data_IF_341356974590
#
_entry.id   IF_341356974590
#
_cell.length_a   1.000
_cell.length_b   1.000
_cell.length_c   1.000
_cell.angle_alpha   90.00
_cell.angle_beta   90.00
_cell.angle_gamma   90.00
#
_symmetry.space_group_name_H-M   'P 1'
#
loop_
_entity.id
_entity.type
_entity.pdbx_description
1 polymer ?
#
# COMPACT_ATOMS: atom_id res chain seq x y z
N UNK A 1 -26.17 16.38 -13.28
CA UNK A 1 -25.27 15.66 -12.92
C UNK A 1 -23.91 14.61 -14.21
N UNK A 2 -23.71 15.34 -15.32
CA UNK A 2 -23.15 15.19 -16.43
C UNK A 2 -21.77 16.22 -16.47
N UNK A 3 -22.31 17.69 -15.53
CA UNK A 3 -21.86 18.74 -15.79
C UNK A 3 -20.58 18.76 -14.35
N UNK A 4 -21.22 18.28 -13.27
CA UNK A 4 -19.83 18.06 -12.43
C UNK A 4 -18.72 17.32 -12.42
N UNK A 5 -19.19 16.34 -13.66
CA UNK A 5 -17.64 15.72 -13.65
C UNK A 5 -16.80 16.16 -15.08
N UNK A 6 -17.16 17.20 -15.97
CA UNK A 6 -16.42 18.14 -16.56
C UNK A 6 -15.50 19.22 -15.86
N UNK A 7 -16.09 19.70 -15.13
CA UNK A 7 -15.45 20.83 -14.16
C UNK A 7 -14.31 20.03 -13.61
N UNK A 8 -14.24 18.90 -13.02
CA UNK A 8 -13.11 18.06 -12.30
C UNK A 8 -12.14 18.06 -13.19
N UNK A 9 -11.95 17.49 -14.53
CA UNK A 9 -11.17 17.67 -15.45
C UNK A 9 -10.65 18.89 -16.14
N UNK A 10 -11.06 20.20 -15.67
CA UNK A 10 -10.63 21.16 -16.53
C UNK A 10 -9.74 22.21 -15.29
N UNK A 11 -9.19 21.79 -14.37
CA UNK A 11 -7.78 22.46 -13.38
C UNK A 11 -6.55 21.76 -13.64
N UNK A 12 -6.62 20.99 -14.14
CA UNK A 12 -5.11 20.00 -14.25
C UNK A 12 -4.17 20.59 -15.40
N UNK A 13 -4.49 21.65 -16.32
CA UNK A 13 -3.86 22.31 -17.26
C UNK A 13 -3.37 23.66 -16.60
N UNK A 14 -2.13 23.85 -16.19
CA UNK A 14 -0.93 25.39 -16.65
C UNK A 14 -0.26 25.59 -16.09
N UNK A 15 1.31 25.50 -15.77
CA UNK A 15 2.43 25.92 -15.43
C UNK A 15 3.14 25.99 -14.35
N UNK A 16 4.00 25.33 -13.88
CA UNK A 16 5.71 25.85 -14.28
C UNK A 16 5.96 25.79 -12.56
N UNK A 17 7.23 25.00 -12.05
CA UNK A 17 8.03 24.92 -11.23
C UNK A 17 7.57 26.16 -10.15
N UNK A 18 7.36 24.98 -9.26
CA UNK A 18 6.86 26.09 -7.94
C UNK A 18 7.05 24.63 -6.69
N UNK A 19 7.86 24.90 -5.49
CA UNK A 19 8.02 24.30 -4.23
C UNK A 19 6.83 23.60 -4.15
N UNK A 20 6.36 22.19 -3.91
CA UNK A 20 5.34 21.95 -3.77
C UNK A 20 5.34 21.15 -2.49
N UNK A 21 5.37 21.93 -1.19
CA UNK A 21 4.30 21.91 0.06
C UNK A 21 2.70 21.91 -0.41
N UNK A 22 2.24 21.07 -1.05
CA UNK A 22 0.84 21.10 -1.15
C UNK A 22 -0.01 20.46 -0.02
N UNK A 23 -0.11 21.57 0.88
CA UNK A 23 -0.55 21.04 2.19
C UNK A 23 -2.43 20.57 1.49
N UNK A 24 -2.62 18.79 1.86
CA UNK A 24 -3.26 18.56 1.45
C UNK A 24 -4.81 18.88 2.53
N UNK A 25 -4.35 19.17 3.07
CA UNK A 25 -5.64 19.62 4.39
C UNK A 25 -6.92 20.63 4.01
N UNK A 26 -6.62 21.55 2.64
CA UNK A 26 -7.75 22.07 1.98
C UNK A 26 -8.18 21.02 1.48
N UNK A 27 -8.51 19.60 0.75
CA UNK A 27 -9.16 18.47 0.39
C UNK A 27 -10.50 18.65 1.50
N UNK A 28 -11.90 18.81 0.71
CA UNK A 28 -12.90 18.61 1.47
C UNK A 28 -12.50 17.44 2.16
N UNK A 29 -13.67 16.67 3.13
CA UNK A 29 -13.65 15.14 3.72
C UNK A 29 -14.31 14.81 2.21
N UNK A 30 -13.53 14.38 1.63
CA UNK A 30 -13.56 13.59 0.74
C UNK A 30 -13.53 12.23 0.72
N UNK A 31 -14.78 11.24 1.22
CA UNK A 31 -14.68 9.72 0.98
C UNK A 31 -14.35 9.58 -0.65
N UNK A 32 -13.10 9.02 -0.57
CA UNK A 32 -12.68 8.32 -1.46
C UNK A 32 -13.41 6.81 -2.08
N UNK A 33 -14.02 7.00 -1.54
CA UNK A 33 -14.47 5.24 -1.24
C UNK A 33 -15.06 4.67 -2.78
N UNK A 34 -14.62 3.97 -3.15
CA UNK A 34 -14.65 3.35 -4.63
C UNK A 34 -14.24 4.39 -5.95
N UNK A 35 -13.59 5.24 -5.67
CA UNK A 35 -12.59 6.18 -6.83
C UNK A 35 -11.85 5.39 -7.23
N UNK A 36 -11.38 6.06 -8.34
CA UNK A 36 -9.87 5.92 -8.70
C UNK A 36 -8.85 6.98 -8.94
N UNK A 37 -8.10 6.59 -8.18
CA UNK A 37 -6.65 7.78 -8.44
C UNK A 37 -5.97 7.19 -9.18
N UNK A 38 -5.38 8.23 -10.15
CA UNK A 38 -4.13 8.06 -11.31
C UNK A 38 -3.70 9.71 -11.58
N UNK A 39 -1.98 9.43 -11.73
CA UNK A 39 -1.33 10.48 -11.69
C UNK A 39 0.27 10.45 -11.18
N UNK A 40 0.86 11.26 -11.62
CA UNK A 40 2.39 11.18 -11.11
C UNK A 40 2.17 12.26 -10.57
N UNK A 41 1.60 12.97 -9.81
CA UNK A 41 1.17 14.59 -9.01
C UNK A 41 1.35 13.93 -7.56
N UNK A 42 1.68 12.55 -7.10
CA UNK A 42 1.12 12.38 -5.63
C UNK A 42 2.43 11.93 -4.41
N UNK A 43 3.66 12.39 -5.35
CA UNK A 43 4.82 12.47 -4.78
C UNK A 43 4.78 13.23 -3.11
N UNK A 44 4.78 12.77 -2.23
CA UNK A 44 4.67 13.34 -0.41
C UNK A 44 3.36 13.26 -0.49
N UNK A 45 2.33 12.52 -1.03
CA UNK A 45 1.18 13.08 -0.59
C UNK A 45 0.91 12.27 0.54
N UNK A 46 0.03 12.54 1.15
CA UNK A 46 -0.83 12.27 3.20
C UNK A 46 -1.95 12.03 2.94
N UNK A 47 -2.81 10.79 2.62
CA UNK A 47 -3.61 10.26 2.92
C UNK A 47 -4.02 10.08 4.72
N UNK A 48 -4.92 10.71 5.20
CA UNK A 48 -4.72 10.69 6.59
C UNK A 48 -6.38 10.80 7.19
N UNK A 49 -6.94 9.61 7.65
CA UNK A 49 -8.37 9.79 8.65
C UNK A 49 -9.44 9.51 7.25
N UNK A 50 -9.28 8.78 6.05
CA UNK A 50 -9.78 8.67 4.77
C UNK A 50 -10.09 7.26 4.79
N UNK A 51 -11.66 7.27 3.93
CA UNK A 51 -12.97 5.46 3.34
C UNK A 51 -11.72 5.50 2.31
N UNK A 52 -10.82 5.12 2.11
CA UNK A 52 -10.31 4.10 1.01
C UNK A 52 -11.25 2.89 0.18
N UNK A 53 -12.08 2.81 0.77
CA UNK A 53 -12.32 1.48 0.38
C UNK A 53 -12.70 0.86 -0.77
N UNK A 54 -12.50 -0.19 -1.30
CA UNK A 54 -12.46 -0.24 -2.84
C UNK A 54 -12.15 0.77 -3.64
N UNK A 55 -11.76 1.84 -3.60
CA UNK A 55 -10.39 2.41 -4.19
C UNK A 55 -9.67 2.05 -4.76
N UNK A 56 -9.45 2.27 -6.19
CA UNK A 56 -8.29 1.97 -7.27
C UNK A 56 -7.23 3.32 -7.43
N UNK A 57 -5.59 2.79 -6.77
CA UNK A 57 -4.57 3.52 -7.02
C UNK A 57 -3.90 2.96 -8.32
N UNK A 58 -3.98 3.72 -9.97
CA UNK A 58 -3.25 3.23 -10.18
C UNK A 58 -2.21 3.90 -11.17
N UNK A 59 -1.04 3.53 -11.78
CA UNK A 59 -0.40 3.93 -12.55
C UNK A 59 0.19 5.44 -11.32
N UNK A 60 0.39 5.62 -10.53
CA UNK A 60 0.53 6.49 -9.57
C UNK A 60 1.49 6.72 -9.25
N UNK A 61 2.42 7.90 -8.52
CA UNK A 61 3.87 7.83 -7.89
C UNK A 61 3.40 8.44 -6.91
N UNK A 62 3.89 7.70 -5.43
CA UNK A 62 3.12 8.09 -4.32
C UNK A 62 5.05 8.36 -3.66
N UNK A 63 5.91 8.08 -4.04
CA UNK A 63 7.42 8.47 -3.68
C UNK A 63 7.22 8.92 -2.26
N UNK A 64 7.62 8.59 -1.28
CA UNK A 64 7.55 9.03 0.37
C UNK A 64 6.42 9.57 0.63
N UNK A 65 5.20 9.16 -0.01
CA UNK A 65 4.00 9.22 0.48
C UNK A 65 3.62 8.58 1.81
N UNK A 66 2.05 8.64 2.25
CA UNK A 66 2.23 8.49 3.47
C UNK A 66 0.26 8.02 3.16
N UNK A 67 0.01 7.09 3.74
CA UNK A 67 -1.32 6.70 4.10
C UNK A 67 -1.61 6.25 5.42
N UNK A 68 -2.46 6.88 6.50
CA UNK A 68 -2.75 6.64 7.78
C UNK A 68 -3.95 6.59 8.27
N UNK A 69 -4.18 5.93 9.68
CA UNK A 69 -5.57 5.74 9.99
C UNK A 69 -7.02 5.68 9.29
N UNK A 70 -6.59 5.11 7.97
CA UNK A 70 -7.55 4.74 7.03
C UNK A 70 -8.23 3.57 6.63
N UNK A 71 -9.52 3.67 6.67
CA UNK A 71 -10.08 2.14 5.81
C UNK A 71 -9.15 2.11 4.42
N UNK A 72 -8.87 0.80 4.45
CA UNK A 72 -8.20 0.48 2.67
C UNK A 72 -8.43 -0.62 2.06
N UNK A 73 -10.05 -1.33 3.03
CA UNK A 73 -10.23 -2.71 2.74
C UNK A 73 -10.79 -2.78 0.75
N UNK A 74 -10.10 -3.64 0.41
CA UNK A 74 -10.61 -4.29 -0.75
C UNK A 74 -9.79 -3.37 -1.96
N UNK A 75 -9.27 -2.55 -1.08
CA UNK A 75 -8.29 -1.32 -2.25
C UNK A 75 -7.60 -2.25 -3.29
N UNK A 76 -7.34 -1.95 -4.21
CA UNK A 76 -6.62 -2.14 -5.46
C UNK A 76 -5.29 -1.05 -5.90
N UNK A 77 -4.44 -1.27 -5.67
CA UNK A 77 -2.76 -0.79 -5.89
C UNK A 77 -2.09 -1.61 -7.11
N UNK A 78 -1.95 -0.86 -7.92
CA UNK A 78 -1.51 -1.39 -9.65
C UNK A 78 -0.56 -0.75 -10.00
N UNK A 79 0.45 -0.75 -10.22
CA UNK A 79 1.81 -0.32 -11.49
C UNK A 79 1.92 1.41 -10.60
N UNK A 80 2.29 0.92 -9.43
CA UNK A 80 2.38 2.01 -8.63
C UNK A 80 4.14 2.20 -8.18
N UNK A 81 4.72 3.27 -8.15
CA UNK A 81 6.18 3.56 -7.47
C UNK A 81 5.45 3.74 -6.14
N UNK A 82 5.70 3.56 -5.02
CA UNK A 82 5.20 3.34 -3.42
C UNK A 82 6.91 3.51 -2.86
N UNK A 83 8.35 3.89 -3.41
CA UNK A 83 9.61 4.38 -2.50
C UNK A 83 9.46 4.97 -1.66
N UNK A 84 9.72 4.61 -0.07
CA UNK A 84 9.66 5.09 0.83
C UNK A 84 8.31 5.47 1.51
N UNK A 85 7.17 4.92 0.90
CA UNK A 85 6.09 5.18 1.76
C UNK A 85 5.95 4.68 3.06
N UNK A 86 4.91 5.40 3.90
CA UNK A 86 4.68 4.84 4.84
C UNK A 86 2.91 4.54 5.05
N UNK A 87 2.73 3.00 5.42
CA UNK A 87 1.64 2.93 6.25
C UNK A 87 1.12 2.55 6.89
N UNK A 88 0.56 3.42 8.40
CA UNK A 88 0.36 3.52 9.76
C UNK A 88 -1.48 3.00 9.83
N UNK A 89 -1.43 2.09 10.68
CA UNK A 89 -3.10 2.34 11.54
C UNK A 89 -3.89 1.95 10.15
N UNK A 90 -3.70 0.95 9.36
CA UNK A 90 -4.76 0.84 8.14
C UNK A 90 -5.76 -0.23 8.20
N UNK A 91 -6.85 -0.81 8.26
CA UNK A 91 -7.47 -1.43 7.29
C UNK A 91 -6.73 -1.71 6.22
N UNK A 92 -6.52 -2.91 5.65
CA UNK A 92 -6.56 -3.27 4.24
C UNK A 92 -7.12 -4.90 4.06
N UNK A 93 -8.23 -5.20 4.68
CA UNK A 93 -8.63 -6.64 4.42
C UNK A 93 -8.93 -6.66 3.07
N UNK A 94 -8.83 -7.87 2.41
CA UNK A 94 -8.70 -8.39 1.04
C UNK A 94 -7.96 -7.39 0.27
N UNK A 95 -7.40 -6.41 0.62
CA UNK A 95 -6.32 -5.72 -0.40
C UNK A 95 -6.09 -6.05 -1.62
N UNK A 96 -6.03 -5.55 -2.71
CA UNK A 96 -4.42 -6.25 -3.66
C UNK A 96 -3.00 -4.86 -4.37
N UNK A 97 -2.30 -5.70 -4.36
CA UNK A 97 -1.34 -5.20 -4.82
C UNK A 97 -0.37 -5.57 -5.85
N UNK A 98 -0.31 -5.10 -7.31
CA UNK A 98 0.32 -5.34 -8.15
C UNK A 98 1.18 -4.60 -8.57
N UNK A 99 2.40 -5.17 -9.53
CA UNK A 99 3.28 -4.57 -9.46
C UNK A 99 3.88 -3.00 -9.30
N UNK A 100 3.65 -2.96 -7.74
CA UNK A 100 3.93 -1.75 -7.18
C UNK A 100 5.15 -1.88 -6.78
N UNK A 101 6.29 -0.98 -6.87
CA UNK A 101 7.61 -0.81 -6.31
C UNK A 101 7.54 -0.16 -5.10
N UNK A 102 7.89 -1.19 -3.56
CA UNK A 102 7.89 -1.01 -2.24
C UNK A 102 8.83 -0.40 -1.57
N UNK A 103 10.23 -0.37 -2.61
CA UNK A 103 11.44 -0.22 -2.35
C UNK A 103 11.83 0.55 -0.90
N UNK A 104 12.08 0.10 0.84
CA UNK A 104 12.31 1.52 1.56
C UNK A 104 10.68 1.05 1.94
N UNK A 105 10.04 0.99 1.74
CA UNK A 105 8.46 1.33 2.21
C UNK A 105 8.39 0.83 3.71
N UNK A 106 7.77 1.27 4.73
CA UNK A 106 7.29 0.97 5.77
C UNK A 106 5.85 0.78 6.24
N UNK A 107 5.55 -0.40 6.57
CA UNK A 107 4.32 -0.89 6.78
C UNK A 107 3.90 -1.07 8.28
N UNK A 108 3.33 -0.07 9.55
CA UNK A 108 3.28 -0.49 10.72
C UNK A 108 1.95 -0.05 11.30
N UNK A 109 1.24 -1.41 12.32
CA UNK A 109 -0.02 -1.61 13.00
C UNK A 109 -0.95 -1.57 11.60
N UNK A 110 -1.07 -2.41 10.95
CA UNK A 110 -1.92 -2.68 9.78
C UNK A 110 -2.57 -4.12 10.31
N UNK A 111 -3.85 -4.06 9.14
CA UNK A 111 -4.42 -5.47 9.11
C UNK A 111 -4.30 -5.50 7.48
N UNK A 112 -3.67 -6.57 6.85
CA UNK A 112 -4.06 -7.15 5.76
C UNK A 112 -4.64 -8.56 5.58
N UNK A 113 -5.21 -8.96 6.35
CA UNK A 113 -5.75 -10.02 5.91
C UNK A 113 -6.44 -10.31 4.85
N UNK A 114 -6.44 -12.00 4.07
CA UNK A 114 -6.88 -12.10 2.82
C UNK A 114 -5.79 -10.83 1.95
N UNK A 115 -5.01 -10.34 2.07
CA UNK A 115 -4.12 -9.56 1.04
C UNK A 115 -3.86 -10.24 -0.12
N UNK A 116 -4.05 -10.40 -1.36
CA UNK A 116 -3.45 -10.46 -2.65
C UNK A 116 -2.36 -9.69 -2.95
N UNK A 117 -0.49 -10.43 -3.07
CA UNK A 117 0.61 -9.61 -3.19
C UNK A 117 1.39 -10.12 -4.29
N UNK A 118 1.42 -9.41 -5.23
CA UNK A 118 1.52 -10.38 -6.68
C UNK A 118 2.54 -8.85 -7.28
N UNK A 119 3.89 -9.45 -7.67
CA UNK A 119 4.73 -9.24 -8.55
C UNK A 119 5.90 -7.40 -7.91
N UNK A 120 5.74 -7.47 -5.85
CA UNK A 120 6.15 -6.68 -5.74
C UNK A 120 8.11 -6.71 -5.39
N UNK A 121 8.27 -5.56 -5.66
CA UNK A 121 9.81 -5.21 -4.98
C UNK A 121 9.30 -4.28 -3.93
N UNK A 122 10.16 -5.35 -2.48
CA UNK A 122 9.77 -4.78 -1.14
C UNK A 122 11.46 -4.78 -0.77
N UNK A 123 12.32 -4.58 -1.27
CA UNK A 123 13.37 -4.65 -0.78
C UNK A 123 13.64 -3.56 0.17
N UNK A 124 14.53 -4.04 1.14
CA UNK A 124 14.67 -2.58 2.22
C UNK A 124 13.07 -2.27 3.31
N UNK A 125 12.42 -2.71 2.93
CA UNK A 125 11.28 -2.54 3.49
C UNK A 125 11.10 -2.98 4.98
N UNK A 126 10.23 -2.20 5.85
CA UNK A 126 9.69 -2.83 7.25
C UNK A 126 8.40 -3.21 7.52
N UNK A 127 7.87 -4.03 8.02
CA UNK A 127 6.80 -4.98 8.31
C UNK A 127 6.69 -4.69 9.72
N UNK A 128 5.88 -4.29 10.33
CA UNK A 128 6.01 -4.32 12.28
C UNK A 128 4.27 -4.43 12.52
N UNK A 129 4.00 -5.14 13.17
CA UNK A 129 2.90 -5.67 13.94
C UNK A 129 1.80 -5.35 12.84
N UNK A 130 2.09 -6.73 12.12
CA UNK A 130 0.93 -6.33 11.25
C UNK A 130 0.06 -7.72 11.22
N UNK A 131 -0.71 -7.92 11.20
CA UNK A 131 -1.66 -9.40 10.55
C UNK A 131 -1.86 -9.50 9.13
N UNK A 132 -1.31 -10.47 8.83
CA UNK A 132 -1.00 -11.15 7.37
C UNK A 132 -1.77 -12.39 7.22
N UNK A 133 -2.83 -12.24 8.33
CA UNK A 133 -3.40 -13.69 8.18
C UNK A 133 -3.83 -14.08 6.64
N UNK A 134 -4.53 -15.50 6.26
CA UNK A 134 -4.69 -15.90 4.77
C UNK A 134 -4.03 -14.94 3.68
N UNK A 135 -2.95 -14.08 3.96
CA UNK A 135 -2.49 -13.24 2.67
C UNK A 135 -1.78 -14.00 1.88
N UNK A 136 -1.36 -13.91 0.28
CA UNK A 136 -1.02 -14.48 -0.37
C UNK A 136 0.12 -13.51 -1.01
N UNK A 137 1.44 -13.79 -1.13
CA UNK A 137 2.53 -13.68 -1.81
C UNK A 137 2.85 -14.02 -2.85
N UNK A 138 2.76 -13.60 -4.57
CA UNK A 138 3.34 -14.09 -5.18
C UNK A 138 4.33 -13.45 -5.77
N UNK A 139 5.49 -13.91 -6.43
CA UNK A 139 6.49 -13.45 -7.49
C UNK A 139 6.98 -11.67 -6.44
N UNK A 140 7.67 -12.26 -5.57
CA UNK A 140 7.84 -10.87 -4.62
C UNK A 140 9.41 -10.97 -4.34
N UNK A 141 9.37 -10.01 -4.47
CA UNK A 141 11.29 -10.04 -3.95
C UNK A 141 11.42 -9.81 -2.56
N UNK A 142 11.63 -10.29 -1.19
CA UNK A 142 12.24 -9.32 0.19
C UNK A 142 13.36 -9.12 0.30
N UNK A 143 14.88 -8.93 -0.48
CA UNK A 143 15.67 -8.71 -0.06
C UNK A 143 16.06 -7.13 1.42
N UNK A 144 16.51 -8.11 2.47
CA UNK A 144 16.83 -7.22 2.99
C UNK A 144 15.28 -6.43 4.11
N UNK A 145 13.97 -7.30 3.37
CA UNK A 145 13.07 -6.93 4.63
C UNK A 145 12.75 -7.28 5.60
N UNK A 146 12.27 -6.67 6.41
CA UNK A 146 12.12 -6.94 8.06
C UNK A 146 11.06 -6.79 8.23
N UNK A 147 10.38 -7.90 9.08
CA UNK A 147 9.47 -8.49 9.82
C UNK A 147 9.08 -8.76 11.17
N UNK A 148 8.66 -7.92 11.90
CA UNK A 148 9.08 -7.83 13.43
C UNK A 148 7.17 -7.67 13.86
N UNK A 149 7.06 -8.80 14.82
CA UNK A 149 5.39 -8.98 15.65
C UNK A 149 4.18 -9.38 14.62
N UNK A 150 4.96 -9.32 13.62
CA UNK A 150 3.72 -9.93 12.43
C UNK A 150 3.06 -11.64 12.88
N UNK A 151 1.37 -11.34 12.07
CA UNK A 151 0.92 -12.49 12.52
C UNK A 151 0.71 -13.24 10.94
N UNK A 152 1.20 -14.94 10.75
CA UNK A 152 1.25 -15.52 9.57
C UNK A 152 0.18 -16.41 9.23
N UNK A 153 -0.85 -16.50 10.52
CA UNK A 153 -1.55 -17.28 10.15
C UNK A 153 -2.37 -17.89 8.68
N UNK A 154 -2.04 -18.99 8.33
CA UNK A 154 -2.56 -19.37 6.96
C UNK A 154 -1.97 -18.94 5.91
N UNK A 155 -0.77 -17.45 5.99
CA UNK A 155 -0.50 -16.78 4.70
C UNK A 155 0.46 -17.73 4.20
N UNK A 156 1.01 -17.65 2.60
CA UNK A 156 1.39 -18.01 1.98
C UNK A 156 2.41 -17.27 1.13
N UNK A 157 3.73 -17.65 1.10
CA UNK A 157 4.97 -17.32 0.01
C UNK A 157 4.88 -18.29 -1.08
N UNK A 158 4.62 -17.80 -2.38
CA UNK A 158 4.96 -18.99 -3.82
C UNK A 158 4.05 -19.96 -3.27
N UNK A 159 3.09 -19.83 -2.87
CA UNK A 159 2.63 -21.23 -2.83
C UNK A 159 2.33 -22.30 -1.37
N UNK A 160 3.67 -21.71 -0.76
CA UNK A 160 4.10 -22.38 0.34
C UNK A 160 3.76 -21.59 1.76
N UNK A 161 3.30 -22.47 2.40
CA UNK A 161 3.12 -21.67 4.16
C UNK A 161 4.14 -21.38 4.56
N UNK A 162 3.62 -20.16 5.38
CA UNK A 162 4.89 -19.35 5.86
C UNK A 162 5.42 -20.41 7.43
N UNK A 163 4.06 -21.13 7.82
CA UNK A 163 4.19 -21.46 9.04
C UNK A 163 5.51 -22.94 8.85
N UNK A 164 5.29 -23.23 7.28
CA UNK A 164 6.49 -24.22 6.81
C UNK A 164 8.03 -23.70 6.66
N UNK A 165 8.30 -22.86 6.50
CA UNK A 165 9.08 -21.85 6.09
C UNK A 165 9.54 -21.64 7.58
N UNK A 166 9.41 -21.50 8.46
CA UNK A 166 9.69 -21.26 9.78
C UNK A 166 9.89 -22.43 10.71
N UNK A 167 9.01 -23.07 10.21
CA UNK A 167 9.74 -24.43 10.87
C UNK A 167 11.24 -24.82 10.81
N UNK A 168 11.06 -25.24 9.15
CA UNK A 168 12.75 -25.79 8.62
C UNK A 168 13.62 -24.98 8.66
N UNK A 169 13.29 -23.48 9.09
CA UNK A 169 14.43 -22.37 9.27
C UNK A 169 15.09 -23.14 10.84
N UNK A 170 13.88 -23.31 11.69
CA UNK A 170 14.04 -23.81 13.37
C UNK A 170 14.41 -25.27 13.20
N UNK A 171 14.11 -25.97 12.65
CA UNK A 171 15.01 -27.33 12.40
C UNK A 171 16.58 -27.48 11.67
N UNK A 172 16.53 -26.39 11.10
CA UNK A 172 18.08 -26.11 10.53
C UNK A 172 19.12 -25.69 11.74
N UNK A 173 18.78 -24.99 12.55
CA UNK A 173 19.35 -23.46 13.44
C UNK A 173 19.37 -24.49 14.86
N UNK A 174 18.24 -25.30 15.05
CA UNK A 174 18.53 -26.06 16.43
C UNK A 174 19.18 -27.25 16.73
N UNK A 175 20.07 -27.57 15.74
CA UNK A 175 20.52 -29.23 15.41
C UNK A 175 21.94 -28.46 15.39
#
# INVERSE_FOLDING_TARGET
MADELQEMQAQTTENGTADNDTDLSDLPETVVRGKVIRGDQLKRAVFEEVDLECAVISAANLLCGAIMTSNCDEMRIEECSMQNAQFRNMAMKNASFQAVDLQGATFADASLVGAQVKHLDMHSSAFTHLNLNESVYENCAFVGADFRGCIWDDAMIDGIPVRDLLAAYQEVHNS
#
